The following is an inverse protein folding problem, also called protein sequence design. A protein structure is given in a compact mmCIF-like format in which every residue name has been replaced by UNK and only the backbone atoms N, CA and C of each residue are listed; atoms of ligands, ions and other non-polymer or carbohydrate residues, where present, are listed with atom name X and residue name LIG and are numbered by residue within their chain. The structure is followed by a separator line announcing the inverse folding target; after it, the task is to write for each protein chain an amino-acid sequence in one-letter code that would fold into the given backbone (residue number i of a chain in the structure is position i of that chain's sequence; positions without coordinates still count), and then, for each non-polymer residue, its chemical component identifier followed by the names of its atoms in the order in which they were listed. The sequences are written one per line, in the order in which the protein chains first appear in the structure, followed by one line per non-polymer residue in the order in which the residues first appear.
data_IF_649737960892
#
_entry.id   IF_649737960892
#
_cell.length_a   1.000
_cell.length_b   1.000
_cell.length_c   1.000
_cell.angle_alpha   90.00
_cell.angle_beta   90.00
_cell.angle_gamma   90.00
#
_symmetry.space_group_name_H-M   'P 1'
#
loop_
_entity.id
_entity.type
_entity.pdbx_description
1 polymer ?
#
# COMPACT_ATOMS: atom_id res chain seq x y z
N UNK A 1 -11.37 4.67 -0.23
CA UNK A 1 -12.99 4.27 0.13
C UNK A 1 -12.83 2.34 0.85
N UNK A 2 -13.17 2.28 2.02
CA UNK A 2 -13.53 0.90 2.33
C UNK A 2 -15.01 0.73 2.44
N UNK A 3 -14.93 -0.48 1.01
CA UNK A 3 -16.14 -0.99 0.67
C UNK A 3 -17.56 -1.64 1.62
N UNK A 4 -18.39 -1.31 1.72
CA UNK A 4 -19.41 -2.04 3.25
C UNK A 4 -19.42 -3.74 3.01
N UNK A 5 -19.90 -4.29 4.39
CA UNK A 5 -19.36 -5.71 4.15
C UNK A 5 -20.71 -6.24 3.10
N UNK A 6 -21.97 -5.69 2.91
CA UNK A 6 -22.92 -6.59 1.92
C UNK A 6 -22.43 -5.58 0.37
N UNK A 7 -22.22 -5.19 0.76
CA UNK A 7 -21.70 -4.71 -0.92
C UNK A 7 -20.35 -5.48 -1.88
N UNK A 8 -19.16 -6.08 -0.74
CA UNK A 8 -18.07 -6.71 -1.02
C UNK A 8 -19.09 -8.63 -1.22
N UNK A 9 -20.09 -8.50 -0.16
CA UNK A 9 -20.47 -9.58 -0.47
C UNK A 9 -21.07 -9.99 -1.88
N UNK A 10 -21.98 -9.35 -1.87
CA UNK A 10 -22.71 -8.99 -3.41
C UNK A 10 -22.35 -9.13 -4.70
N UNK A 11 -21.01 -8.12 -4.73
CA UNK A 11 -19.84 -8.35 -5.79
C UNK A 11 -18.74 -9.51 -5.98
N UNK A 12 -19.10 -10.30 -4.81
CA UNK A 12 -18.74 -11.74 -5.04
C UNK A 12 -19.51 -12.71 -5.51
N UNK A 13 -20.99 -12.63 -5.32
CA UNK A 13 -21.94 -13.25 -5.88
C UNK A 13 -22.18 -13.11 -7.13
N UNK A 14 -21.92 -12.16 -7.69
CA UNK A 14 -22.19 -11.47 -9.54
C UNK A 14 -20.66 -11.95 -9.91
N UNK A 15 -19.39 -11.89 -9.13
CA UNK A 15 -17.90 -12.29 -10.44
C UNK A 15 -18.17 -13.98 -9.67
N UNK A 16 -18.43 -14.80 -9.24
CA UNK A 16 -18.32 -16.40 -8.82
C UNK A 16 -19.35 -16.81 -10.15
N UNK A 17 -18.28 -17.67 -10.74
CA UNK A 17 -19.18 -18.31 -12.04
C UNK A 17 -19.07 -20.00 -11.76
N UNK A 18 -19.69 -20.67 -12.50
CA UNK A 18 -19.97 -22.18 -12.62
C UNK A 18 -18.02 -22.72 -13.39
N UNK A 19 -17.72 -23.46 -12.53
CA UNK A 19 -16.76 -24.14 -12.82
C UNK A 19 -15.36 -23.61 -12.24
N UNK A 20 -15.61 -22.25 -11.07
CA UNK A 20 -14.79 -21.70 -10.39
C UNK A 20 -14.27 -22.71 -9.43
N UNK A 21 -12.78 -22.71 -8.91
CA UNK A 21 -12.00 -23.55 -7.59
C UNK A 21 -12.18 -22.90 -6.53
N UNK A 22 -12.83 -23.03 -5.66
CA UNK A 22 -13.52 -22.86 -4.15
C UNK A 22 -12.26 -23.70 -3.03
N UNK A 23 -11.58 -23.19 -2.15
CA UNK A 23 -10.87 -23.80 -1.32
C UNK A 23 -12.14 -23.63 0.01
N UNK A 24 -12.46 -24.78 0.75
CA UNK A 24 -13.59 -24.24 2.36
C UNK A 24 -12.83 -25.52 3.22
N UNK A 25 -13.50 -24.83 4.51
CA UNK A 25 -13.56 -25.51 5.84
C UNK A 25 -14.47 -26.74 5.86
N UNK A 26 -14.77 -28.04 5.97
CA UNK A 26 -16.01 -28.38 6.69
C UNK A 26 -16.68 -27.84 8.28
N UNK A 27 -17.46 -27.13 8.06
CA UNK A 27 -18.20 -26.81 9.13
C UNK A 27 -19.70 -28.12 9.78
N UNK A 28 -20.46 -28.75 8.55
CA UNK A 28 -20.90 -29.39 9.40
C UNK A 28 -21.68 -30.42 8.67
N UNK A 29 -21.38 -32.12 8.80
CA UNK A 29 -21.94 -33.11 8.02
C UNK A 29 -23.40 -33.80 8.37
N UNK A 30 -24.09 -33.73 7.13
CA UNK A 30 -25.72 -33.91 7.52
C UNK A 30 -25.53 -35.45 6.19
N UNK A 31 -26.36 -36.14 6.30
CA UNK A 31 -27.24 -37.15 5.70
C UNK A 31 -27.32 -37.05 4.23
N UNK A 32 -27.57 -35.73 3.84
CA UNK A 32 -27.73 -35.20 2.61
C UNK A 32 -26.55 -34.49 2.05
N UNK A 33 -24.94 -34.69 2.45
CA UNK A 33 -23.92 -33.49 2.33
C UNK A 33 -23.35 -32.89 2.75
N UNK A 34 -22.54 -32.17 3.15
CA UNK A 34 -21.61 -31.26 4.17
C UNK A 34 -21.53 -30.02 3.45
N UNK A 35 -21.29 -28.91 5.06
CA UNK A 35 -21.37 -27.59 4.75
C UNK A 35 -19.89 -27.17 4.85
N UNK A 36 -19.82 -26.04 4.03
CA UNK A 36 -18.17 -26.27 4.04
C UNK A 36 -18.42 -24.25 4.29
N UNK A 37 -17.41 -23.63 5.07
CA UNK A 37 -17.22 -22.20 5.28
C UNK A 37 -15.75 -21.91 3.89
N UNK A 38 -16.17 -20.98 2.68
CA UNK A 38 -15.33 -20.51 1.72
C UNK A 38 -14.14 -19.75 2.75
N UNK A 39 -12.93 -20.21 2.45
CA UNK A 39 -11.79 -19.42 2.49
C UNK A 39 -11.12 -18.52 1.85
N UNK A 40 -10.82 -19.16 0.30
CA UNK A 40 -10.54 -18.71 -0.51
C UNK A 40 -10.53 -19.70 -2.25
N UNK A 41 -10.38 -18.32 -3.39
CA UNK A 41 -10.71 -18.87 -4.60
C UNK A 41 -9.39 -19.15 -5.32
N UNK A 42 -9.35 -20.60 -6.04
CA UNK A 42 -7.92 -21.01 -6.26
C UNK A 42 -7.93 -21.21 -7.39
N UNK A 43 -8.95 -21.24 -8.11
CA UNK A 43 -9.11 -21.23 -9.75
C UNK A 43 -8.77 -19.83 -10.68
N UNK A 44 -8.99 -19.03 -11.51
CA UNK A 44 -8.65 -18.22 -12.05
C UNK A 44 -8.26 -16.29 -11.91
N UNK A 45 -9.22 -16.54 -10.70
CA UNK A 45 -9.13 -15.07 -9.77
C UNK A 45 -8.57 -15.59 -8.10
N UNK A 46 -7.52 -15.38 -8.10
CA UNK A 46 -7.08 -15.85 -6.41
C UNK A 46 -7.39 -15.02 -5.70
N UNK A 47 -8.23 -14.85 -4.50
CA UNK A 47 -9.25 -14.34 -3.65
C UNK A 47 -9.19 -14.59 -2.15
N UNK A 48 -8.89 -14.01 -1.31
CA UNK A 48 -9.49 -14.35 -0.20
C UNK A 48 -10.46 -13.67 0.26
N UNK A 49 -11.32 -14.89 1.13
CA UNK A 49 -12.86 -14.48 1.35
C UNK A 49 -13.60 -14.95 2.61
N UNK A 50 -12.40 -15.35 3.43
CA UNK A 50 -12.44 -15.98 4.30
C UNK A 50 -13.32 -14.81 5.73
N UNK A 51 -13.17 -13.30 5.37
CA UNK A 51 -13.91 -12.48 5.89
C UNK A 51 -15.31 -12.64 5.84
N UNK A 52 -15.62 -13.44 4.74
CA UNK A 52 -17.17 -12.75 3.96
C UNK A 52 -18.06 -14.46 4.57
N UNK A 53 -17.73 -15.42 5.58
CA UNK A 53 -17.84 -16.00 6.28
C UNK A 53 -18.87 -17.11 5.10
N UNK A 54 -18.96 -16.96 3.56
CA UNK A 54 -19.24 -17.58 2.95
C UNK A 54 -20.01 -19.08 3.39
N UNK A 55 -21.01 -19.57 2.59
CA UNK A 55 -21.02 -20.96 3.40
C UNK A 55 -22.01 -21.63 1.85
N UNK A 56 -21.05 -22.69 1.72
CA UNK A 56 -21.07 -23.79 0.47
C UNK A 56 -21.98 -24.72 0.65
N UNK A 57 -22.67 -25.79 -0.10
CA UNK A 57 -23.11 -26.53 -0.23
C UNK A 57 -22.92 -27.84 -1.02
N UNK A 58 -22.11 -28.87 -0.22
CA UNK A 58 -21.80 -29.91 -1.43
C UNK A 58 -22.57 -31.14 -0.97
N UNK A 59 -23.71 -31.31 -1.80
CA UNK A 59 -24.45 -32.71 -2.19
C UNK A 59 -24.08 -34.08 -2.11
N UNK A 60 -24.59 -35.01 -1.11
CA UNK A 60 -23.85 -36.32 -1.87
C UNK A 60 -23.44 -36.99 -2.98
N UNK A 61 -24.32 -36.37 -3.72
CA UNK A 61 -24.46 -36.89 -5.21
C UNK A 61 -23.12 -36.26 -6.63
N UNK A 62 -22.76 -35.36 -5.34
CA UNK A 62 -21.41 -34.28 -6.20
C UNK A 62 -20.31 -35.04 -5.76
N UNK A 63 -20.18 -35.95 -4.46
CA UNK A 63 -19.38 -37.03 -3.68
C UNK A 63 -18.53 -37.66 -4.52
N UNK A 64 -17.57 -38.12 -5.38
CA UNK A 64 -17.14 -38.83 -5.93
C UNK A 64 -17.38 -40.20 -5.21
N UNK A 65 -17.38 -41.37 -5.04
CA UNK A 65 -17.77 -42.75 -4.44
C UNK A 65 -16.43 -43.16 -4.72
N UNK A 66 -15.89 -43.53 -3.48
CA UNK A 66 -14.31 -44.15 -3.75
C UNK A 66 -13.93 -45.73 -4.05
N UNK A 67 -15.42 -46.53 -3.61
CA UNK A 67 -15.76 -47.85 -3.50
C UNK A 67 -17.09 -48.24 -3.54
N UNK A 68 -17.31 -49.87 -3.62
CA UNK A 68 -19.02 -50.25 -4.38
C UNK A 68 -19.75 -50.40 -2.56
N UNK A 69 -19.10 -50.06 -1.28
CA UNK A 69 -19.63 -50.56 -0.51
C UNK A 69 -19.39 -49.76 0.84
N UNK A 70 -18.95 -48.37 0.53
CA UNK A 70 -18.97 -47.33 2.18
C UNK A 70 -19.64 -46.03 2.13
N UNK A 71 -19.79 -45.51 2.89
CA UNK A 71 -20.59 -44.38 2.64
C UNK A 71 -20.10 -43.47 2.55
N UNK A 72 -19.84 -42.59 1.45
CA UNK A 72 -19.17 -41.44 0.81
C UNK A 72 -19.03 -40.36 1.84
N UNK A 73 -19.65 -40.24 2.93
CA UNK A 73 -19.05 -39.02 4.08
C UNK A 73 -18.45 -39.75 5.08
N UNK A 74 -18.35 -40.84 5.44
CA UNK A 74 -17.08 -41.81 6.48
C UNK A 74 -15.68 -40.71 6.21
N UNK A 75 -15.11 -40.81 4.86
CA UNK A 75 -13.68 -39.93 4.27
C UNK A 75 -13.71 -38.94 5.15
N UNK A 76 -14.60 -38.17 5.38
CA UNK A 76 -14.75 -36.46 5.66
C UNK A 76 -14.71 -36.05 6.91
N UNK A 77 -14.27 -35.45 7.69
CA UNK A 77 -14.50 -34.80 9.00
C UNK A 77 -14.59 -33.31 9.11
N UNK A 78 -15.17 -32.75 10.45
CA UNK A 78 -15.12 -31.65 10.74
C UNK A 78 -13.81 -31.07 10.85
N UNK A 79 -13.57 -29.69 10.44
CA UNK A 79 -12.77 -28.83 10.69
C UNK A 79 -11.43 -29.43 8.80
N UNK A 80 -11.75 -30.95 8.39
CA UNK A 80 -11.20 -31.11 7.16
C UNK A 80 -11.36 -29.97 5.85
N UNK A 81 -10.15 -29.25 5.25
CA UNK A 81 -9.81 -28.76 4.32
C UNK A 81 -10.14 -29.39 2.62
N UNK A 82 -10.91 -28.66 1.94
CA UNK A 82 -11.60 -29.12 0.59
C UNK A 82 -11.15 -28.76 -0.44
N UNK A 83 -10.74 -28.35 -1.55
CA UNK A 83 -10.86 -28.09 -2.98
C UNK A 83 -11.89 -28.90 -3.24
N UNK A 84 -13.25 -27.89 -3.85
CA UNK A 84 -14.10 -28.21 -5.14
C UNK A 84 -14.62 -27.01 -6.10
N UNK A 85 -14.99 -27.50 -6.84
CA UNK A 85 -15.56 -26.60 -8.11
C UNK A 85 -17.04 -26.15 -7.54
N UNK A 86 -17.34 -25.24 -8.28
CA UNK A 86 -18.71 -24.24 -8.18
C UNK A 86 -19.51 -24.95 -8.75
N UNK A 87 -20.60 -25.95 -9.13
CA UNK A 87 -21.54 -26.24 -9.95
C UNK A 87 -22.69 -25.46 -10.15
N UNK A 88 -23.04 -24.68 -9.43
CA UNK A 88 -24.72 -23.51 -9.29
C UNK A 88 -24.15 -22.78 -7.60
N UNK A 89 -24.66 -21.50 -8.46
CA UNK A 89 -24.92 -20.33 -7.54
C UNK A 89 -26.44 -20.09 -7.66
N UNK A 90 -27.20 -19.79 -6.70
CA UNK A 90 -28.57 -19.37 -6.50
C UNK A 90 -27.83 -18.01 -5.63
N UNK A 91 -28.01 -17.26 -6.78
CA UNK A 91 -27.47 -15.36 -6.83
C UNK A 91 -29.24 -14.41 -5.45
N UNK A 92 -30.21 -15.30 -5.63
CA UNK A 92 -31.20 -15.10 -5.09
C UNK A 92 -31.56 -15.26 -3.72
N UNK A 93 -31.17 -16.71 -3.30
CA UNK A 93 -31.25 -17.31 -1.83
C UNK A 93 -29.51 -17.22 -1.57
N UNK A 94 -28.87 -16.74 -2.04
CA UNK A 94 -27.12 -16.95 -1.79
C UNK A 94 -26.58 -18.15 -1.18
N UNK A 95 -26.89 -18.93 -2.11
CA UNK A 95 -26.52 -20.48 -1.60
C UNK A 95 -25.55 -20.65 -2.58
N UNK A 96 -24.74 -21.11 -2.82
CA UNK A 96 -23.55 -21.93 -3.30
C UNK A 96 -23.27 -23.10 -3.54
N UNK A 97 -23.73 -24.23 -4.39
CA UNK A 97 -23.43 -25.44 -4.71
C UNK A 97 -22.12 -25.76 -5.15
N UNK A 98 -21.84 -26.36 -4.38
CA UNK A 98 -20.16 -27.50 -4.90
C UNK A 98 -19.75 -28.73 -5.43
N UNK A 99 -19.20 -28.98 -6.14
CA UNK A 99 -18.84 -30.31 -6.27
C UNK A 99 -17.46 -31.17 -6.53
N UNK A 100 -17.29 -31.96 -6.19
CA UNK A 100 -15.92 -32.86 -6.21
C UNK A 100 -15.62 -33.39 -7.42
N UNK A 101 -16.68 -33.76 -8.58
CA UNK A 101 -16.47 -34.02 -9.23
C UNK A 101 -15.43 -33.17 -10.47
N UNK A 102 -14.93 -33.93 -11.57
CA UNK A 102 -13.43 -33.50 -11.66
C UNK A 102 -13.88 -32.81 -12.94
N UNK A 103 -15.16 -33.45 -13.70
CA UNK A 103 -15.67 -32.94 -15.21
C UNK A 103 -16.45 -31.26 -14.57
N UNK A 104 -16.51 -31.06 -13.42
CA UNK A 104 -17.46 -29.62 -13.15
C UNK A 104 -16.11 -28.47 -13.22
N UNK A 105 -15.03 -28.91 -13.15
CA UNK A 105 -13.47 -27.73 -13.27
C UNK A 105 -14.20 -27.22 -14.92
N UNK A 106 -13.26 -26.12 -14.76
CA UNK A 106 -12.70 -25.53 -16.37
C UNK A 106 -12.06 -26.14 -16.97
N UNK A 107 -11.56 -26.56 -18.21
CA UNK A 107 -10.67 -27.22 -18.96
C UNK A 107 -9.15 -27.04 -18.26
N UNK A 108 -9.00 -25.68 -18.49
CA UNK A 108 -7.51 -25.09 -18.08
C UNK A 108 -7.26 -25.58 -16.50
N UNK A 109 -8.27 -26.34 -15.61
CA UNK A 109 -7.59 -26.77 -14.29
C UNK A 109 -7.50 -27.95 -14.32
N UNK A 110 -8.01 -28.85 -14.72
CA UNK A 110 -8.04 -30.74 -15.28
C UNK A 110 -6.72 -30.89 -14.45
N UNK A 111 -5.84 -30.75 -14.38
CA UNK A 111 -4.99 -30.85 -13.84
C UNK A 111 -4.63 -30.79 -12.11
N UNK A 112 -5.83 -30.05 -11.67
CA UNK A 112 -5.72 -29.96 -10.09
C UNK A 112 -6.67 -31.05 -9.48
N UNK A 113 -6.22 -31.96 -8.58
CA UNK A 113 -7.37 -33.14 -8.10
C UNK A 113 -8.04 -32.25 -6.77
N UNK A 114 -9.39 -32.70 -7.37
CA UNK A 114 -10.66 -31.96 -6.06
C UNK A 114 -10.93 -32.92 -4.63
N UNK A 115 -10.93 -33.05 -3.75
CA UNK A 115 -11.10 -33.41 -2.80
C UNK A 115 -10.36 -32.59 -1.44
N UNK A 116 -10.25 -33.61 -0.51
CA UNK A 116 -9.85 -33.45 0.64
C UNK A 116 -7.91 -32.87 0.18
N UNK A 117 -7.36 -32.34 1.19
CA UNK A 117 -6.09 -31.60 0.87
C UNK A 117 -5.68 -30.92 2.29
N UNK A 118 -4.21 -31.30 2.60
CA UNK A 118 -3.87 -31.20 4.12
C UNK A 118 -3.14 -29.63 3.87
N UNK A 119 -3.45 -29.23 5.55
CA UNK A 119 -2.88 -27.40 5.73
C UNK A 119 -1.74 -27.17 4.79
N UNK A 120 -0.63 -27.82 4.83
CA UNK A 120 0.92 -27.26 3.59
C UNK A 120 0.35 -27.38 2.49
N UNK A 121 -0.50 -27.99 1.87
CA UNK A 121 -0.98 -27.67 0.36
C UNK A 121 -1.56 -26.45 0.23
N UNK A 122 -2.07 -25.60 1.46
CA UNK A 122 -3.19 -24.11 1.00
C UNK A 122 -2.65 -23.50 0.25
N UNK A 123 -3.44 -22.49 -0.79
CA UNK A 123 -2.84 -21.76 -1.37
C UNK A 123 -1.89 -20.75 -0.87
N UNK A 124 -0.62 -20.29 -1.88
CA UNK A 124 0.09 -19.57 -1.08
C UNK A 124 -0.33 -18.09 -0.94
N UNK A 125 -1.32 -17.82 -1.65
CA UNK A 125 -1.67 -16.28 -1.14
C UNK A 125 -2.71 -16.07 0.21
N UNK A 126 -4.04 -17.26 0.19
CA UNK A 126 -4.20 -17.66 2.02
C UNK A 126 -3.35 -18.15 2.61
N UNK A 127 -2.70 -18.61 2.78
CA UNK A 127 -1.14 -19.45 3.48
C UNK A 127 -0.43 -17.56 3.65
N UNK A 128 0.07 -17.08 2.97
CA UNK A 128 0.50 -15.75 3.32
C UNK A 128 -0.73 -14.66 4.17
N UNK A 129 -1.52 -14.54 4.15
CA UNK A 129 -2.58 -13.53 4.70
C UNK A 129 -2.88 -14.37 5.88
N UNK A 130 -3.57 -14.96 6.21
CA UNK A 130 -3.15 -15.73 7.61
C UNK A 130 -1.97 -15.69 7.99
N UNK A 131 -0.32 -15.79 7.35
CA UNK A 131 0.26 -15.08 8.72
C UNK A 131 0.83 -13.88 8.80
N UNK A 132 0.33 -12.85 7.96
CA UNK A 132 0.31 -11.98 7.95
C UNK A 132 -0.74 -11.17 9.12
N UNK A 133 -1.79 -12.09 9.31
CA UNK A 133 -2.74 -11.57 10.36
C UNK A 133 -2.64 -12.30 11.49
N UNK A 134 -1.50 -13.10 11.84
CA UNK A 134 -1.19 -14.22 12.96
C UNK A 134 -0.38 -12.96 13.79
N UNK A 135 0.98 -12.84 13.08
CA UNK A 135 2.56 -12.53 13.31
C UNK A 135 2.12 -10.68 13.35
N UNK A 136 1.94 -9.62 14.09
CA UNK A 136 1.93 -8.23 14.22
C UNK A 136 3.57 -7.72 14.35
N UNK A 137 4.59 -9.02 14.48
CA UNK A 137 5.55 -8.33 13.85
C UNK A 137 6.25 -8.94 13.00
N UNK A 138 5.93 -9.52 11.85
CA UNK A 138 6.01 -9.45 10.09
C UNK A 138 5.40 -7.96 9.58
N UNK A 139 6.38 -7.32 9.27
CA UNK A 139 6.30 -5.79 8.97
C UNK A 139 6.23 -6.58 7.40
N UNK A 140 5.28 -5.99 6.69
CA UNK A 140 5.20 -6.08 4.94
C UNK A 140 6.44 -6.03 4.04
N UNK A 141 7.89 -5.31 4.36
CA UNK A 141 8.63 -5.81 3.85
C UNK A 141 9.36 -6.73 4.18
N UNK A 142 9.20 -7.60 5.33
CA UNK A 142 9.85 -8.88 5.89
C UNK A 142 9.17 -9.62 4.71
N UNK A 143 8.20 -10.11 4.93
CA UNK A 143 7.00 -11.04 3.79
C UNK A 143 7.69 -10.54 2.32
N UNK A 144 7.62 -9.42 1.71
CA UNK A 144 8.19 -9.11 0.51
C UNK A 144 9.65 -9.70 0.28
N UNK A 145 10.58 -9.08 0.99
CA UNK A 145 11.98 -9.83 1.00
C UNK A 145 11.80 -11.40 1.10
N UNK A 146 11.00 -12.20 1.73
CA UNK A 146 10.98 -13.42 2.01
C UNK A 146 10.20 -13.94 0.87
N UNK A 147 9.79 -13.42 -0.03
CA UNK A 147 9.18 -13.88 -1.64
C UNK A 147 10.95 -13.90 -2.16
N UNK A 148 10.82 -15.25 -2.72
CA UNK A 148 11.70 -15.42 -3.81
C UNK A 148 11.89 -14.96 -5.23
N UNK A 149 10.11 -14.19 -5.99
CA UNK A 149 10.30 -13.60 -6.51
C UNK A 149 10.86 -11.84 -6.78
N UNK A 150 10.73 -11.51 -5.64
CA UNK A 150 11.39 -10.28 -4.92
C UNK A 150 12.45 -10.21 -5.54
N UNK A 151 13.50 -11.12 -4.76
CA UNK A 151 14.78 -11.37 -4.91
C UNK A 151 15.28 -11.47 -6.33
N UNK A 152 14.39 -12.15 -7.44
CA UNK A 152 14.35 -12.22 -8.95
C UNK A 152 14.65 -11.13 -9.65
N UNK A 153 15.43 -10.77 -10.39
CA UNK A 153 15.64 -9.64 -11.28
C UNK A 153 14.51 -9.36 -11.99
N UNK A 154 14.59 -11.02 -13.12
CA UNK A 154 14.35 -11.47 -14.14
C UNK A 154 12.75 -11.37 -14.11
N UNK A 155 12.29 -11.47 -12.71
CA UNK A 155 10.45 -11.46 -12.83
C UNK A 155 9.97 -9.98 -13.13
N UNK A 156 10.62 -8.90 -13.15
CA UNK A 156 10.06 -8.12 -13.25
C UNK A 156 10.08 -8.26 -15.14
N UNK A 157 10.67 -8.85 -15.61
CA UNK A 157 11.17 -8.56 -17.32
C UNK A 157 9.70 -9.80 -17.89
N UNK A 158 9.71 -10.60 -17.02
CA UNK A 158 8.26 -11.43 -16.87
C UNK A 158 7.61 -10.97 -16.92
N UNK A 159 7.38 -10.57 -16.24
CA UNK A 159 5.60 -10.06 -15.87
C UNK A 159 5.36 -8.36 -16.61
N UNK A 160 6.59 -7.99 -17.11
CA UNK A 160 6.49 -6.60 -18.27
C UNK A 160 6.04 -7.59 -19.48
N UNK A 161 6.85 -8.74 -19.87
CA UNK A 161 6.37 -10.02 -20.76
C UNK A 161 5.11 -10.02 -20.47
N UNK A 162 4.56 -10.96 -19.50
CA UNK A 162 2.51 -10.76 -19.60
C UNK A 162 2.03 -9.93 -19.39
N UNK A 163 1.71 -8.80 -18.90
CA UNK A 163 1.72 -7.71 -19.00
C UNK A 163 1.16 -6.76 -19.95
N UNK A 164 2.22 -7.69 -21.20
CA UNK A 164 2.44 -6.78 -22.68
C UNK A 164 3.21 -5.26 -22.60
N UNK A 165 3.94 -5.02 -21.24
CA UNK A 165 4.65 -3.42 -21.50
C UNK A 165 5.60 -3.80 -21.72
N UNK A 166 6.32 -3.09 -22.74
CA UNK A 166 7.66 -3.24 -23.83
C UNK A 166 8.32 -2.38 -22.84
N UNK A 167 9.82 -2.30 -23.03
CA UNK A 167 10.73 -1.46 -22.16
C UNK A 167 11.13 -1.12 -23.43
N UNK A 168 11.12 -1.30 -24.41
CA UNK A 168 11.68 -1.02 -25.39
C UNK A 168 10.80 0.70 -25.82
N UNK A 169 9.61 0.43 -26.06
CA UNK A 169 8.19 1.30 -26.24
C UNK A 169 7.30 1.91 -25.14
N UNK A 170 7.75 2.76 -24.05
CA UNK A 170 6.92 2.65 -22.93
C UNK A 170 5.52 3.34 -23.25
N UNK A 171 4.62 2.70 -22.85
CA UNK A 171 2.91 3.10 -22.93
C UNK A 171 2.74 4.55 -22.96
N UNK A 172 3.41 5.29 -22.51
CA UNK A 172 3.06 6.58 -22.07
C UNK A 172 2.76 7.59 -23.48
N UNK A 173 1.79 8.12 -23.33
CA UNK A 173 1.89 8.81 -24.77
C UNK A 173 2.32 10.76 -23.98
N UNK A 174 3.11 10.46 -23.05
CA UNK A 174 4.00 11.64 -22.68
C UNK A 174 5.28 11.44 -23.19
N UNK A 175 5.78 12.06 -24.46
CA UNK A 175 6.73 12.45 -24.98
C UNK A 175 8.00 12.58 -24.30
N UNK A 176 7.73 12.88 -23.10
CA UNK A 176 9.08 13.17 -21.97
C UNK A 176 9.18 11.44 -21.00
N UNK A 177 8.34 10.72 -21.07
CA UNK A 177 8.15 9.59 -20.44
C UNK A 177 8.76 8.67 -21.11
N UNK A 178 9.07 8.81 -22.85
CA UNK A 178 9.43 7.71 -23.70
C UNK A 178 10.68 7.40 -23.84
N UNK A 179 11.71 8.33 -22.89
CA UNK A 179 13.24 8.41 -22.86
C UNK A 179 13.72 7.87 -21.91
N UNK A 180 14.69 6.76 -22.23
CA UNK A 180 15.37 6.11 -21.03
C UNK A 180 16.23 6.95 -20.13
N UNK A 181 16.40 7.98 -20.88
CA UNK A 181 18.03 8.50 -19.76
C UNK A 181 17.29 9.56 -19.86
N UNK A 182 16.87 9.88 -18.17
CA UNK A 182 15.97 11.07 -17.84
C UNK A 182 17.36 12.09 -17.24
N UNK A 183 17.26 13.30 -17.37
CA UNK A 183 17.95 14.37 -16.96
C UNK A 183 17.87 13.97 -15.30
N UNK A 184 18.89 14.09 -14.79
CA UNK A 184 19.37 14.25 -12.68
C UNK A 184 18.16 15.20 -12.67
N UNK A 185 18.28 16.54 -13.67
CA UNK A 185 17.28 17.86 -13.03
C UNK A 185 15.87 17.10 -12.73
N UNK A 186 15.33 16.63 -13.25
CA UNK A 186 14.06 15.38 -13.36
C UNK A 186 14.00 14.28 -12.24
N UNK A 187 14.73 14.23 -11.33
CA UNK A 187 14.78 13.06 -10.62
C UNK A 187 14.12 13.74 -9.35
N UNK A 188 13.24 12.75 -9.23
CA UNK A 188 12.27 12.73 -7.33
C UNK A 188 13.32 14.19 -6.37
N UNK A 189 14.34 13.28 -6.47
CA UNK A 189 15.07 14.26 -5.59
C UNK A 189 15.92 15.88 -5.40
N UNK A 190 15.85 15.91 -7.30
CA UNK A 190 16.61 17.23 -7.51
C UNK A 190 14.94 18.37 -7.90
N UNK A 191 13.90 17.54 -7.68
CA UNK A 191 12.71 18.50 -8.26
C UNK A 191 11.69 18.72 -6.55
N UNK A 192 12.03 17.60 -5.79
CA UNK A 192 11.87 18.19 -4.58
C UNK A 192 12.60 18.99 -3.81
N UNK A 193 13.86 18.99 -3.91
CA UNK A 193 14.82 20.17 -3.83
C UNK A 193 14.66 21.77 -4.01
N UNK A 194 14.34 21.90 -5.40
CA UNK A 194 14.17 23.03 -5.68
C UNK A 194 12.72 23.59 -5.35
N UNK A 195 11.44 22.71 -5.12
CA UNK A 195 9.99 22.88 -4.63
C UNK A 195 10.31 23.45 -3.54
N UNK A 196 10.86 22.77 -2.52
CA UNK A 196 11.42 22.78 -1.02
C UNK A 196 12.26 24.25 -1.18
N UNK A 197 12.97 24.51 -1.87
CA UNK A 197 13.59 25.66 -1.85
C UNK A 197 12.52 27.39 -2.28
N UNK A 198 11.81 26.96 -3.32
CA UNK A 198 10.45 27.54 -3.64
C UNK A 198 9.60 27.92 -2.44
N UNK A 199 9.42 26.94 -1.70
CA UNK A 199 8.15 27.06 -0.77
C UNK A 199 8.51 27.78 0.51
N UNK A 200 9.63 27.47 0.61
CA UNK A 200 10.44 28.25 1.85
C UNK A 200 10.58 29.70 1.52
N UNK A 201 10.69 30.10 0.35
CA UNK A 201 11.01 31.58 -0.31
C UNK A 201 9.61 31.94 -0.10
N UNK A 202 8.38 31.24 -0.54
CA UNK A 202 6.77 32.21 -0.41
C UNK A 202 6.73 32.31 0.84
N UNK A 203 6.91 31.15 1.90
CA UNK A 203 7.05 31.82 3.06
C UNK A 203 7.60 32.72 3.86
N UNK A 204 8.77 32.78 3.25
CA UNK A 204 9.42 34.06 3.74
C UNK A 204 8.92 35.12 3.59
N UNK A 205 8.27 35.60 2.12
CA UNK A 205 7.33 36.66 1.62
C UNK A 205 6.15 36.99 2.25
N UNK A 206 5.85 36.20 2.71
CA UNK A 206 4.44 36.19 3.38
C UNK A 206 4.91 36.68 4.73
N UNK A 207 5.89 36.20 5.26
CA UNK A 207 6.24 36.43 6.93
C UNK A 207 6.91 38.18 7.16
N UNK A 208 7.33 38.21 5.90
CA UNK A 208 7.99 39.31 5.95
C UNK A 208 6.25 40.63 5.54
N UNK A 209 5.45 40.33 4.66
CA UNK A 209 4.59 40.85 4.41
C UNK A 209 3.35 41.25 5.68
N UNK A 210 3.67 40.15 7.17
CA UNK A 210 3.10 40.48 7.85
C UNK A 210 3.75 40.94 8.82
N UNK A 211 5.23 41.16 9.08
CA UNK A 211 5.86 42.07 9.48
C UNK A 211 5.46 43.75 8.93
N UNK A 212 5.55 43.92 7.89
CA UNK A 212 5.29 44.86 7.29
C UNK A 212 3.85 45.61 7.69
N UNK A 213 3.09 44.77 8.06
CA UNK A 213 1.49 45.28 8.63
C UNK A 213 1.45 44.67 10.62
N UNK A 214 3.14 44.81 11.01
CA UNK A 214 3.15 44.74 12.46
C UNK A 214 2.07 43.15 13.41
N UNK A 215 2.51 42.25 12.25
CA UNK A 215 1.62 41.50 12.48
C UNK A 215 2.58 40.45 13.22
N UNK A 216 3.83 40.41 13.93
CA UNK A 216 5.17 39.99 14.17
C UNK A 216 5.11 38.60 14.64
N UNK A 217 3.62 38.29 15.62
CA UNK A 217 3.54 36.08 15.87
C UNK A 217 3.40 35.91 14.61
N UNK A 218 2.58 36.05 13.48
CA UNK A 218 2.50 35.63 11.98
C UNK A 218 3.70 35.61 11.16
N UNK A 219 4.09 36.68 11.18
CA UNK A 219 5.64 36.80 10.47
C UNK A 219 6.30 35.49 11.40
N UNK A 220 6.47 35.37 12.21
CA UNK A 220 7.52 34.45 13.38
C UNK A 220 7.04 32.93 12.88
N UNK A 221 5.73 32.94 12.66
CA UNK A 221 5.32 31.51 12.15
C UNK A 221 6.06 31.05 10.75
N UNK A 222 5.79 32.26 9.59
CA UNK A 222 6.21 32.07 8.54
C UNK A 222 7.49 32.04 8.51
N UNK A 223 8.61 32.19 9.16
CA UNK A 223 10.03 31.98 9.03
C UNK A 223 10.30 30.61 9.40
N UNK A 224 9.31 30.27 10.79
CA UNK A 224 9.83 29.34 10.86
C UNK A 224 9.07 27.64 10.62
N UNK A 225 8.35 28.32 9.65
CA UNK A 225 7.53 27.28 8.69
C UNK A 225 9.18 27.73 7.16
N UNK A 226 9.21 28.96 6.60
CA UNK A 226 10.09 28.22 5.79
C UNK A 226 11.62 27.99 6.15
N UNK A 227 12.71 27.73 7.46
CA UNK A 227 13.14 27.10 7.93
C UNK A 227 12.55 24.91 8.10
N UNK A 228 11.67 25.06 8.62
CA UNK A 228 11.51 23.64 8.48
C UNK A 228 11.55 23.01 7.16
N UNK A 229 11.33 23.41 6.59
CA UNK A 229 11.25 23.56 4.96
C UNK A 229 12.92 23.59 4.56
N UNK A 230 13.08 24.54 4.39
CA UNK A 230 14.66 24.48 4.04
C UNK A 230 15.58 25.35 5.35
N UNK A 231 16.09 24.60 6.14
CA UNK A 231 17.06 24.46 7.26
C UNK A 231 17.90 25.84 6.72
N UNK A 232 18.28 25.95 5.44
CA UNK A 232 19.63 26.90 5.76
C UNK A 232 19.24 28.16 4.54
N UNK A 233 18.20 28.25 4.63
CA UNK A 233 17.30 29.32 4.10
C UNK A 233 18.11 30.90 4.48
N UNK A 234 19.02 31.18 3.72
CA UNK A 234 19.67 32.28 4.16
C UNK A 234 18.63 33.66 4.60
N UNK A 235 17.39 33.79 3.05
CA UNK A 235 16.69 35.31 4.02
C UNK A 235 15.42 34.92 5.12
N UNK A 236 15.06 33.47 5.06
CA UNK A 236 14.19 33.03 6.32
C UNK A 236 15.73 33.33 7.29
N UNK A 237 16.54 32.76 8.13
CA UNK A 237 17.46 33.30 9.01
C UNK A 237 17.31 34.90 8.62
N UNK A 238 17.67 35.29 8.13
CA UNK A 238 18.25 36.56 8.51
C UNK A 238 16.90 37.56 8.98
N UNK A 239 15.60 37.09 8.06
CA UNK A 239 14.24 37.58 8.15
C UNK A 239 13.89 37.25 9.72
N UNK A 240 13.93 36.25 10.22
CA UNK A 240 13.65 35.86 11.61
C UNK A 240 14.66 36.92 12.57
N UNK A 241 15.96 36.41 12.36
CA UNK A 241 17.25 37.10 13.07
C UNK A 241 16.87 38.72 13.19
N UNK A 242 16.24 39.11 12.27
CA UNK A 242 16.00 41.35 12.22
C UNK A 242 14.46 41.03 13.46
N UNK A 243 14.07 40.10 13.44
CA UNK A 243 12.50 40.04 14.14
C UNK A 243 12.91 39.85 15.75
N UNK A 244 14.15 38.95 16.11
CA UNK A 244 14.45 38.34 17.20
C UNK A 244 14.78 40.00 18.00
N UNK A 245 15.98 40.61 17.37
CA UNK A 245 16.63 41.56 17.14
C UNK A 245 15.60 42.60 17.82
N UNK A 246 14.47 42.99 16.89
CA UNK A 246 13.15 43.77 17.39
C UNK A 246 12.32 43.75 19.06
N UNK A 247 12.41 42.38 18.97
CA UNK A 247 12.19 41.80 19.91
C UNK A 247 13.01 41.91 21.23
N UNK A 248 14.22 42.27 21.24
CA UNK A 248 15.19 42.24 22.24
C UNK A 248 15.86 41.07 22.40
N UNK A 249 15.52 39.88 21.70
CA UNK A 249 16.34 38.72 21.76
C UNK A 249 17.35 38.64 20.87
N UNK A 250 18.36 39.53 21.48
CA UNK A 250 19.88 39.71 20.83
C UNK A 250 20.56 38.39 20.29
N UNK A 251 20.65 37.43 21.90
CA UNK A 251 21.69 36.57 21.56
C UNK A 251 20.88 35.20 19.96
N UNK A 252 19.46 35.06 19.99
CA UNK A 252 18.68 34.40 18.90
C UNK A 252 19.23 34.92 17.54
N UNK A 253 19.31 36.19 17.38
CA UNK A 253 19.25 36.83 16.34
C UNK A 253 20.41 37.18 15.78
N UNK A 254 21.84 37.47 16.57
CA UNK A 254 23.09 37.11 16.43
C UNK A 254 23.42 35.45 15.75
N UNK A 255 23.02 34.73 16.74
CA UNK A 255 22.99 33.06 15.78
C UNK A 255 22.42 33.06 14.31
N UNK A 256 21.10 33.10 14.32
CA UNK A 256 20.55 33.41 13.12
C UNK A 256 21.51 33.93 11.97
N UNK A 257 21.74 34.93 12.26
CA UNK A 257 22.99 35.85 11.43
C UNK A 257 24.24 35.47 11.00
N UNK A 258 24.51 34.72 11.79
CA UNK A 258 26.21 34.06 11.99
C UNK A 258 25.64 32.65 10.72
N UNK A 259 24.43 31.74 11.11
CA UNK A 259 24.19 30.64 10.23
C UNK A 259 23.42 31.44 8.78
N UNK A 260 23.26 32.28 8.61
CA UNK A 260 22.61 33.17 7.31
C UNK A 260 24.08 33.08 6.45
N UNK A 261 25.35 33.39 7.39
CA UNK A 261 26.47 34.04 7.09
C UNK A 261 27.36 32.80 6.65
N UNK A 262 27.35 31.79 7.29
CA UNK A 262 27.76 31.27 7.04
C UNK A 262 27.46 30.34 5.88
N UNK A 263 26.23 30.20 5.24
CA UNK A 263 25.68 29.63 3.95
C UNK A 263 26.07 30.81 2.75
N UNK A 264 25.77 32.22 3.50
CA UNK A 264 26.37 33.42 2.25
C UNK A 264 27.26 34.24 2.85
N UNK A 265 28.84 33.76 2.75
CA UNK A 265 29.31 35.02 3.32
C UNK A 265 29.26 36.92 3.00
N UNK A 266 28.74 36.42 1.84
CA UNK A 266 28.58 38.48 1.18
C UNK A 266 27.37 38.91 1.32
N UNK A 267 26.16 38.59 1.82
CA UNK A 267 25.04 38.60 2.25
C UNK A 267 24.88 40.07 3.48
N UNK A 268 24.71 40.78 2.48
CA UNK A 268 24.75 42.47 2.80
C UNK A 268 24.16 42.74 4.15
N UNK A 269 22.96 42.67 4.11
CA UNK A 269 21.54 42.47 4.72
C UNK A 269 22.14 41.77 6.27
N UNK A 270 22.28 40.60 6.22
CA UNK A 270 23.35 39.81 7.41
C UNK A 270 24.19 40.52 7.97
N UNK A 271 25.25 41.04 7.32
CA UNK A 271 26.24 41.48 7.59
C UNK A 271 26.31 42.86 8.68
N UNK A 272 25.22 43.37 7.86
CA UNK A 272 24.51 44.79 8.25
C UNK A 272 24.17 44.66 9.93
N UNK A 273 22.74 44.09 9.78
CA UNK A 273 21.79 43.93 10.76
C UNK A 273 23.17 42.74 11.78
N UNK A 274 23.52 41.75 11.67
CA UNK A 274 24.59 41.53 12.61
C UNK A 274 25.35 42.74 13.44
N UNK A 275 26.07 43.15 13.12
CA UNK A 275 27.02 44.56 13.49
C UNK A 275 26.04 45.46 14.06
N UNK A 276 24.91 45.95 14.07
CA UNK A 276 24.21 46.44 14.13
C UNK A 276 23.48 45.73 15.92
N UNK A 277 23.27 44.73 16.02
CA UNK A 277 22.98 43.59 17.23
C UNK A 277 24.10 43.67 18.23
N UNK A 278 25.48 43.43 17.62
CA UNK A 278 26.16 43.51 18.45
C UNK A 278 26.67 44.98 19.10
N UNK A 279 26.44 45.91 18.38
CA UNK A 279 26.91 47.34 18.86
C UNK A 279 26.20 47.34 19.73
N UNK A 280 24.20 46.74 19.69
CA UNK A 280 23.35 46.74 21.14
C UNK A 280 23.79 46.33 21.87
N UNK A 281 24.14 44.86 21.80
CA UNK A 281 24.56 43.84 22.76
C UNK A 281 25.57 44.14 23.45
N UNK A 282 26.80 45.28 23.62
CA UNK A 282 27.79 46.10 23.89
C UNK A 282 27.67 47.04 24.14
N UNK A 283 26.20 47.77 24.39
CA UNK A 283 25.73 48.96 24.99
C UNK A 283 24.73 48.56 26.54
N UNK A 284 24.21 47.11 26.24
CA UNK A 284 23.69 46.41 27.88
C UNK A 284 24.71 46.27 28.45
#
# INVERSE_FOLDING_TARGET
MKVSYDERRAMLYRDLEKGDLVVGRINNIREYGFFLTLLCTAGGLKRDIEDLELSALCHIREIPSTGSHDDPLSYYQIGDFIRAAVKDIDRYQEKITVSLHQASLFPNLEHIKLGVFPREELPIHYSRSVRAAADSSETYECILKSCHGYHNPSVVDYLLEKVGVSDAHPPSMMRGLQTKLFQEEDFASAIRKKQSASWALKCVRAGVDHFKHGRHVEAMNEYNKALHIDTNNVEALVARGALYANKGSIMKAITDFELALVSCPDHRNAKKYLCQTLVERGKQ
#
